data_IF_392516386036
#
_entry.id   IF_392516386036
#
_cell.length_a   1.000
_cell.length_b   1.000
_cell.length_c   1.000
_cell.angle_alpha   90.00
_cell.angle_beta   90.00
_cell.angle_gamma   90.00
#
_symmetry.space_group_name_H-M   'P 1'
#
loop_
_entity.id
_entity.type
_entity.pdbx_description
1 polymer ?
#
# COMPACT_ATOMS: atom_id res chain seq x y z
N UNK A 1 4.15 13.87 34.92
CA UNK A 1 4.58 14.29 34.19
C UNK A 1 3.29 12.88 33.15
N UNK A 2 3.14 11.21 33.82
CA UNK A 2 1.83 10.49 33.12
C UNK A 2 0.78 10.98 33.23
N UNK A 3 0.48 11.67 34.26
CA UNK A 3 -0.85 11.41 34.64
C UNK A 3 -1.79 13.13 33.59
N UNK A 4 -0.60 14.23 33.60
CA UNK A 4 -1.00 15.45 32.95
C UNK A 4 -0.99 15.12 31.60
N UNK A 5 -0.11 14.19 31.25
CA UNK A 5 -0.49 13.61 29.67
C UNK A 5 -1.71 12.95 29.22
N UNK A 6 -2.21 11.74 30.35
CA UNK A 6 -3.21 11.18 30.70
C UNK A 6 -5.08 12.14 30.45
N UNK A 7 -4.71 13.40 31.34
CA UNK A 7 -5.56 14.26 31.49
C UNK A 7 -5.78 14.79 29.75
N UNK A 8 -4.70 15.66 29.28
CA UNK A 8 -4.67 16.27 28.13
C UNK A 8 -5.18 15.33 27.05
N UNK A 9 -4.42 14.02 26.90
CA UNK A 9 -5.43 13.48 26.06
C UNK A 9 -6.80 13.35 26.40
N UNK A 10 -7.63 12.74 27.42
CA UNK A 10 -8.99 12.84 27.52
C UNK A 10 -9.93 13.99 27.29
N UNK A 11 -9.06 15.02 27.93
CA UNK A 11 -9.78 16.35 26.91
C UNK A 11 -9.41 16.58 25.93
N UNK A 12 -8.58 16.45 24.73
CA UNK A 12 -8.57 16.32 23.76
C UNK A 12 -9.27 15.39 22.88
N UNK A 13 -9.55 14.07 23.45
CA UNK A 13 -10.56 13.17 22.59
C UNK A 13 -11.95 13.80 22.99
N UNK A 14 -12.19 14.11 24.15
CA UNK A 14 -13.85 14.84 24.52
C UNK A 14 -13.99 15.76 23.79
N UNK A 15 -13.18 17.50 23.15
CA UNK A 15 -13.70 18.48 22.76
C UNK A 15 -13.60 17.70 21.35
N UNK A 16 -12.63 16.83 20.68
CA UNK A 16 -12.98 16.12 19.20
C UNK A 16 -14.08 15.63 19.06
N UNK A 17 -14.70 14.73 20.44
CA UNK A 17 -16.33 13.99 20.28
C UNK A 17 -17.04 15.38 19.72
N UNK A 18 -16.88 16.20 20.75
CA UNK A 18 -17.88 17.78 20.48
C UNK A 18 -17.71 17.96 19.19
N UNK A 19 -16.87 18.41 18.73
CA UNK A 19 -16.63 18.74 17.10
C UNK A 19 -17.17 18.20 15.90
N UNK A 20 -16.50 16.68 16.78
CA UNK A 20 -17.30 15.94 15.43
C UNK A 20 -19.02 15.73 15.48
N UNK A 21 -19.70 15.68 16.23
CA UNK A 21 -21.29 15.85 16.26
C UNK A 21 -21.28 17.06 16.15
N UNK A 22 -20.47 17.87 16.34
CA UNK A 22 -21.48 19.08 15.90
C UNK A 22 -21.06 19.29 14.37
N UNK A 23 -20.18 18.52 13.61
CA UNK A 23 -20.19 18.84 12.16
C UNK A 23 -21.26 17.59 11.58
N UNK A 24 -21.63 16.43 12.26
CA UNK A 24 -23.00 15.71 11.69
C UNK A 24 -24.04 16.26 12.25
N UNK A 25 -24.29 17.12 12.68
CA UNK A 25 -25.17 17.83 13.30
C UNK A 25 -25.47 18.88 12.21
N UNK A 26 -24.58 19.48 11.77
CA UNK A 26 -25.13 20.47 10.28
C UNK A 26 -25.51 20.01 9.50
N UNK A 27 -25.12 18.45 8.99
CA UNK A 27 -25.63 17.92 7.81
C UNK A 27 -26.93 16.83 8.14
N UNK A 28 -27.68 16.81 9.33
CA UNK A 28 -28.40 15.82 9.57
C UNK A 28 -29.60 16.37 8.93
N UNK A 29 -29.60 17.43 8.26
CA UNK A 29 -31.23 17.82 7.45
C UNK A 29 -31.01 17.70 5.56
N UNK A 30 -29.59 17.00 5.61
CA UNK A 30 -29.42 16.93 4.01
C UNK A 30 -30.43 15.64 3.63
N UNK A 31 -30.83 15.95 2.19
CA UNK A 31 -32.04 15.43 1.95
C UNK A 31 -31.19 13.92 1.85
N UNK A 32 -32.78 13.15 1.64
CA UNK A 32 -32.43 11.52 1.41
C UNK A 32 -31.17 11.53 0.05
N UNK A 33 -30.55 10.53 0.17
CA UNK A 33 -29.49 10.14 -0.52
C UNK A 33 -30.09 9.60 -1.92
N UNK A 34 -29.86 9.71 -3.08
CA UNK A 34 -30.07 9.79 -4.59
C UNK A 34 -29.02 8.51 -5.20
N UNK A 35 -29.45 7.96 -5.64
CA UNK A 35 -28.40 7.11 -6.35
C UNK A 35 -27.43 7.77 -7.08
N UNK A 36 -26.13 7.30 -6.99
CA UNK A 36 -25.30 7.83 -7.43
C UNK A 36 -25.53 8.06 -9.33
N UNK A 37 -25.34 9.02 -9.62
CA UNK A 37 -25.06 9.33 -11.39
C UNK A 37 -23.62 9.57 -12.00
N UNK A 38 -23.16 8.54 -12.25
CA UNK A 38 -21.78 9.29 -12.82
C UNK A 38 -21.38 10.10 -14.10
N UNK A 39 -22.49 9.89 -15.02
CA UNK A 39 -22.69 10.53 -16.00
C UNK A 39 -22.21 12.03 -15.99
N UNK A 40 -22.48 12.92 -15.11
CA UNK A 40 -22.11 14.12 -14.89
C UNK A 40 -20.63 14.58 -14.39
N UNK A 41 -19.72 13.18 -13.91
CA UNK A 41 -18.59 13.30 -12.92
C UNK A 41 -17.82 13.31 -14.16
N UNK A 42 -16.60 13.89 -13.57
CA UNK A 42 -15.16 14.23 -14.90
C UNK A 42 -14.43 13.85 -13.72
N UNK A 43 -14.07 14.93 -12.84
CA UNK A 43 -12.89 15.22 -11.71
C UNK A 43 -13.60 14.39 -10.59
N UNK A 44 -12.52 13.27 -10.09
CA UNK A 44 -12.34 12.61 -9.42
C UNK A 44 -10.95 12.87 -8.38
N UNK A 45 -11.17 12.91 -7.08
CA UNK A 45 -10.13 13.15 -6.10
C UNK A 45 -10.36 11.63 -5.03
N UNK A 46 -9.49 11.12 -5.04
CA UNK A 46 -8.82 9.55 -4.32
C UNK A 46 -8.50 10.31 -2.92
N UNK A 47 -9.15 10.26 -1.92
CA UNK A 47 -8.54 10.36 -0.78
C UNK A 47 -7.05 9.16 -0.03
N UNK A 48 -6.26 9.37 0.42
CA UNK A 48 -5.35 8.06 1.15
C UNK A 48 -4.85 9.50 2.26
N UNK A 49 -5.14 9.89 3.53
CA UNK A 49 -4.60 10.48 4.36
C UNK A 49 -3.73 10.00 5.13
N UNK A 50 -3.36 8.47 5.16
CA UNK A 50 -2.93 8.04 6.45
C UNK A 50 -1.37 7.75 5.74
N UNK A 51 -0.97 8.36 4.62
CA UNK A 51 0.48 7.96 3.74
C UNK A 51 0.40 6.39 3.90
N UNK A 52 -0.04 5.08 3.76
CA UNK A 52 0.59 3.91 3.98
C UNK A 52 0.85 3.58 2.47
N UNK A 53 1.96 2.87 1.99
CA UNK A 53 2.21 2.87 0.94
C UNK A 53 1.27 1.25 0.04
N UNK A 54 1.24 0.52 0.94
CA UNK A 54 0.78 -0.56 0.50
C UNK A 54 -0.68 -0.11 -0.13
N UNK A 55 -1.77 0.58 0.64
CA UNK A 55 -2.98 0.81 0.37
C UNK A 55 -2.79 1.66 -0.97
N UNK A 56 -1.77 2.60 -0.43
CA UNK A 56 -1.69 3.76 -1.58
C UNK A 56 -2.09 2.84 -3.17
N UNK A 57 -0.61 1.73 -3.60
CA UNK A 57 -0.17 0.89 -3.99
C UNK A 57 -2.00 0.25 -4.79
N UNK A 58 -2.71 -0.80 -3.94
CA UNK A 58 -3.84 -0.97 -4.13
C UNK A 58 -4.62 -0.18 -4.91
N UNK A 59 -4.56 1.55 -4.48
CA UNK A 59 -5.28 2.68 -4.88
C UNK A 59 -5.37 2.77 -6.50
N UNK A 60 -3.83 2.90 -6.76
CA UNK A 60 -3.52 2.77 -8.33
C UNK A 60 -4.37 2.02 -9.27
N UNK A 61 -4.97 1.00 -8.66
CA UNK A 61 -5.41 0.10 -9.77
C UNK A 61 -7.01 0.85 -10.22
N UNK A 62 -7.64 1.64 -9.11
CA UNK A 62 -8.64 1.84 -8.84
C UNK A 62 -8.73 3.69 -9.89
N UNK A 63 -7.87 4.03 -9.63
CA UNK A 63 -7.00 5.52 -10.37
C UNK A 63 -7.03 4.35 -11.60
N UNK A 64 -6.51 3.57 -12.41
CA UNK A 64 -5.87 3.44 -13.41
C UNK A 64 -7.25 3.39 -14.43
N UNK A 65 -8.46 2.36 -13.40
CA UNK A 65 -9.52 2.42 -13.97
C UNK A 65 -10.29 3.22 -14.53
N UNK A 66 -10.37 4.29 -13.18
CA UNK A 66 -11.09 5.30 -13.38
C UNK A 66 -10.55 6.13 -14.65
N UNK A 67 -9.06 6.00 -15.00
CA UNK A 67 -8.62 7.07 -16.05
C UNK A 67 -8.53 6.71 -17.41
N UNK A 68 -8.56 5.23 -17.53
CA UNK A 68 -8.76 4.19 -18.78
C UNK A 68 -10.47 4.47 -18.89
N UNK A 69 -11.17 5.07 -18.44
CA UNK A 69 -12.53 5.63 -18.93
C UNK A 69 -12.87 6.71 -18.78
N UNK A 70 -11.49 7.52 -18.73
CA UNK A 70 -12.03 9.13 -19.37
C UNK A 70 -12.05 10.14 -18.10
N UNK A 71 -12.14 9.70 -16.79
CA UNK A 71 -11.85 10.31 -15.35
C UNK A 71 -10.61 11.11 -15.50
N UNK A 72 -10.66 12.14 -14.82
CA UNK A 72 -10.02 12.95 -14.32
C UNK A 72 -9.45 13.08 -13.32
N UNK A 73 -8.33 11.41 -12.75
CA UNK A 73 -8.50 11.44 -10.86
C UNK A 73 -7.36 12.18 -10.34
N UNK A 74 -7.65 12.46 -9.49
CA UNK A 74 -6.63 13.20 -8.32
C UNK A 74 -6.11 12.68 -7.08
N UNK A 75 -5.41 12.48 -6.77
CA UNK A 75 -5.06 11.96 -5.29
C UNK A 75 -4.62 12.73 -4.20
N UNK A 76 -5.23 13.02 -3.00
CA UNK A 76 -4.86 13.66 -1.94
C UNK A 76 -4.23 12.86 -1.24
N UNK A 77 -2.79 12.95 -0.92
CA UNK A 77 -2.25 11.62 0.03
C UNK A 77 -1.41 12.22 0.94
N UNK A 78 -0.51 11.59 1.80
CA UNK A 78 0.58 12.36 2.17
C UNK A 78 2.24 11.65 1.47
N UNK A 79 2.95 12.58 1.86
CA UNK A 79 4.68 12.73 1.68
C UNK A 79 5.31 11.77 1.01
N UNK A 80 4.50 10.13 1.58
CA UNK A 80 5.44 9.37 1.07
C UNK A 80 4.81 8.71 -0.19
N UNK A 81 3.62 8.90 0.19
CA UNK A 81 2.98 8.24 -1.11
C UNK A 81 2.58 9.21 -2.54
N UNK A 82 3.06 10.38 -2.22
CA UNK A 82 2.97 11.88 -3.27
C UNK A 82 4.69 11.33 -4.38
N UNK A 83 5.04 11.09 -3.28
CA UNK A 83 6.94 10.62 -4.04
C UNK A 83 6.64 9.22 -4.73
N UNK A 84 5.94 8.05 -3.99
CA UNK A 84 5.80 7.00 -5.49
C UNK A 84 4.75 7.47 -6.65
N UNK A 85 3.97 8.10 -6.47
CA UNK A 85 2.93 8.44 -7.36
C UNK A 85 3.49 9.71 -8.48
N UNK A 86 4.12 10.11 -8.35
CA UNK A 86 5.25 11.14 -9.22
C UNK A 86 5.32 10.69 -10.26
N UNK A 87 4.94 11.04 -11.59
CA UNK A 87 4.99 10.94 -13.08
C UNK A 87 4.01 9.66 -13.38
N UNK A 88 2.83 9.65 -12.79
CA UNK A 88 2.16 8.47 -12.53
C UNK A 88 0.88 9.05 -14.15
N UNK A 89 1.16 8.10 -15.31
CA UNK A 89 -0.07 8.54 -15.96
C UNK A 89 -1.48 8.31 -16.20
N UNK A 90 -1.87 7.99 -14.75
CA UNK A 90 -3.06 7.70 -14.77
C UNK A 90 -3.63 8.76 -13.85
N UNK A 91 -3.06 9.24 -12.95
CA UNK A 91 -2.76 10.60 -11.80
C UNK A 91 -2.47 11.78 -12.44
N UNK A 92 -3.74 12.46 -12.84
CA UNK A 92 -3.53 14.03 -13.44
C UNK A 92 -3.04 14.99 -12.55
N UNK A 93 -2.71 14.96 -10.90
CA UNK A 93 -2.44 15.56 -10.13
C UNK A 93 -2.37 14.91 -8.88
N UNK A 94 -1.31 14.75 -7.71
CA UNK A 94 -1.06 14.59 -6.60
C UNK A 94 -0.97 15.76 -6.02
N UNK A 95 -1.66 15.72 -4.95
CA UNK A 95 -1.72 16.85 -3.85
C UNK A 95 -1.25 16.35 -2.71
N UNK A 96 -0.25 16.73 -1.83
CA UNK A 96 0.35 16.91 -0.93
C UNK A 96 -0.90 17.21 0.65
N UNK A 97 -1.30 16.55 1.44
CA UNK A 97 -2.29 16.45 2.38
C UNK A 97 -1.33 16.72 3.47
N UNK A 98 -1.74 17.87 4.49
CA UNK A 98 -0.89 18.22 5.73
C UNK A 98 -2.10 18.96 6.37
N UNK A 99 -1.91 18.64 7.81
CA UNK A 99 -2.87 19.00 8.83
C UNK A 99 -2.70 20.55 8.45
N UNK A 100 -4.23 21.06 8.42
CA UNK A 100 -4.70 22.67 8.70
C UNK A 100 -4.18 23.12 6.97
N UNK A 101 -3.46 22.70 6.07
CA UNK A 101 -3.08 23.04 4.41
C UNK A 101 -4.58 24.19 4.56
N UNK A 102 -4.24 25.15 3.74
CA UNK A 102 -5.07 25.80 2.71
C UNK A 102 -5.68 24.52 1.65
N UNK A 103 -7.21 24.98 1.26
CA UNK A 103 -7.84 23.89 0.54
C UNK A 103 -8.31 24.84 -0.71
N UNK A 104 -7.77 26.00 -0.86
CA UNK A 104 -8.19 26.93 -2.24
C UNK A 104 -7.97 26.33 -3.36
N UNK A 105 -7.15 25.82 -3.63
CA UNK A 105 -6.40 25.24 -4.35
C UNK A 105 -7.34 23.69 -5.27
N UNK A 106 -7.70 22.86 -3.88
CA UNK A 106 -8.54 21.75 -4.20
C UNK A 106 -9.59 22.13 -4.49
N UNK A 107 -10.49 22.84 -3.82
CA UNK A 107 -12.14 24.27 -4.18
C UNK A 107 -11.82 24.16 -5.28
N UNK A 108 -10.87 25.36 -6.33
CA UNK A 108 -10.86 26.04 -7.29
C UNK A 108 -10.73 24.58 -8.65
N UNK A 109 -10.70 23.20 -7.89
CA UNK A 109 -10.54 22.39 -9.04
C UNK A 109 -12.12 22.10 -9.22
N UNK A 110 -12.92 22.35 -8.53
CA UNK A 110 -14.20 21.77 -8.39
C UNK A 110 -14.42 20.35 -8.87
N UNK A 111 -13.78 19.60 -7.76
CA UNK A 111 -13.94 17.90 -7.86
C UNK A 111 -15.62 17.76 -7.75
N UNK A 112 -15.93 16.92 -8.84
CA UNK A 112 -17.32 16.38 -8.72
C UNK A 112 -17.56 15.75 -7.84
N UNK A 113 -16.68 14.46 -7.81
CA UNK A 113 -16.28 13.26 -6.73
C UNK A 113 -15.32 13.15 -5.57
N UNK A 114 -15.60 12.82 -4.36
CA UNK A 114 -14.61 12.87 -3.62
C UNK A 114 -14.46 11.18 -3.28
N UNK A 115 -13.60 10.14 -3.22
CA UNK A 115 -13.34 8.94 -2.77
C UNK A 115 -12.25 8.52 -1.33
N UNK A 116 -13.44 8.33 -0.59
CA UNK A 116 -12.88 8.24 0.87
C UNK A 116 -12.61 6.47 1.29
N UNK A 117 -11.37 6.53 0.80
CA UNK A 117 -11.50 4.96 1.29
C UNK A 117 -11.49 4.64 2.08
N UNK A 118 -11.19 5.42 3.84
CA UNK A 118 -11.19 4.57 5.13
C UNK A 118 -12.30 4.45 5.37
N UNK A 119 -11.91 3.27 6.75
CA UNK A 119 -13.46 3.64 7.60
C UNK A 119 -13.37 4.67 9.01
N UNK A 120 -12.07 5.40 9.16
CA UNK A 120 -11.92 6.05 9.88
C UNK A 120 -12.78 6.90 9.72
N UNK A 121 -13.37 7.42 11.22
CA UNK A 121 -14.15 8.78 11.40
C UNK A 121 -13.15 9.66 12.01
N UNK A 122 -13.50 10.87 11.47
CA UNK A 122 -12.83 12.12 12.35
C UNK A 122 -13.06 13.25 12.16
N UNK A 123 -13.24 13.90 13.43
CA UNK A 123 -13.49 15.38 12.92
C UNK A 123 -12.74 16.17 11.93
N UNK A 124 -11.65 15.95 11.61
CA UNK A 124 -10.59 16.38 10.43
C UNK A 124 -10.52 16.10 9.38
N UNK A 125 -11.30 14.37 9.17
CA UNK A 125 -11.51 14.09 8.37
C UNK A 125 -12.70 14.55 7.15
N UNK A 126 -13.78 14.73 8.31
CA UNK A 126 -15.15 15.45 7.87
C UNK A 126 -15.39 16.50 7.47
N UNK A 127 -14.01 17.84 8.62
CA UNK A 127 -14.40 18.88 8.27
C UNK A 127 -13.54 18.90 6.73
N UNK A 128 -12.35 18.33 6.38
CA UNK A 128 -11.42 18.05 5.12
C UNK A 128 -12.90 18.11 4.17
N UNK A 129 -13.58 17.21 4.28
CA UNK A 129 -14.66 16.49 3.24
C UNK A 129 -15.89 17.68 2.73
N UNK A 130 -16.20 17.88 4.40
CA UNK A 130 -17.14 19.21 4.22
C UNK A 130 -16.53 20.55 3.43
N UNK A 131 -15.37 20.77 3.61
CA UNK A 131 -14.56 21.82 3.02
C UNK A 131 -14.04 22.14 1.78
N UNK A 132 -14.17 20.50 0.99
CA UNK A 132 -14.10 20.56 -0.44
C UNK A 132 -15.29 20.82 -1.30
N UNK A 133 -16.34 20.77 -0.71
CA UNK A 133 -17.48 21.21 -1.12
C UNK A 133 -17.57 20.26 -2.77
N UNK A 134 -17.13 18.91 -3.00
CA UNK A 134 -16.95 18.65 -3.81
C UNK A 134 -18.94 18.58 -4.45
N UNK A 135 -19.55 17.65 -5.54
CA UNK A 135 -20.81 17.66 -5.87
C UNK A 135 -21.05 16.24 -5.05
N UNK A 136 -20.04 15.25 -4.77
CA UNK A 136 -20.46 14.36 -4.41
C UNK A 136 -19.65 13.68 -3.26
N UNK A 137 -19.42 13.18 -2.28
CA UNK A 137 -18.85 12.42 -1.51
C UNK A 137 -19.06 11.29 -1.16
N UNK A 138 -18.44 10.51 -1.69
CA UNK A 138 -18.63 8.43 -1.47
C UNK A 138 -17.26 7.94 -0.32
N UNK A 139 -17.76 7.00 0.30
CA UNK A 139 -16.72 6.36 1.27
C UNK A 139 -17.81 4.65 1.64
N UNK A 140 -16.73 4.66 2.64
CA UNK A 140 -17.25 3.12 3.14
C UNK A 140 -17.90 2.52 4.51
N UNK A 141 -19.02 2.04 4.50
CA UNK A 141 -19.81 1.52 5.49
C UNK A 141 -19.87 3.49 6.36
N UNK A 142 -20.37 3.84 5.29
CA UNK A 142 -20.81 5.44 6.14
C UNK A 142 -22.36 6.00 6.32
N UNK A 143 -23.10 4.78 6.02
CA UNK A 143 -24.29 5.15 5.98
C UNK A 143 -25.55 6.23 7.06
N UNK A 144 -24.67 5.78 8.85
CA UNK A 144 -25.03 6.76 9.33
C UNK A 144 -24.30 8.54 9.49
N UNK A 145 -23.77 8.66 8.77
CA UNK A 145 -22.84 10.08 8.56
C UNK A 145 -23.76 10.90 7.18
N UNK A 146 -24.55 11.78 7.45
CA UNK A 146 -25.42 12.30 6.16
C UNK A 146 -24.38 13.37 5.27
N UNK A 147 -22.89 13.51 5.71
CA UNK A 147 -21.94 13.86 4.92
C UNK A 147 -21.81 13.08 3.81
N UNK A 148 -21.73 12.02 3.64
CA UNK A 148 -21.21 11.59 2.40
C UNK A 148 -22.80 10.82 2.26
N UNK A 149 -22.90 11.75 0.50
CA UNK A 149 -23.68 11.14 -0.24
C UNK A 149 -23.62 9.80 -1.13
N UNK A 150 -22.80 9.33 -1.21
CA UNK A 150 -23.33 7.31 -1.37
C UNK A 150 -21.89 6.79 -0.42
N UNK A 151 -22.96 5.46 0.25
CA UNK A 151 -21.86 4.97 0.93
C UNK A 151 -22.39 3.01 0.53
N UNK A 152 -20.64 3.02 0.37
CA UNK A 152 -20.65 1.46 -0.25
C UNK A 152 -20.61 1.16 0.70
N UNK A 153 -21.44 -0.23 0.73
CA UNK A 153 -21.63 -1.45 1.83
C UNK A 153 -20.60 -2.55 1.77
N UNK A 154 -19.53 -2.58 2.51
CA UNK A 154 -18.32 -3.50 2.15
C UNK A 154 -17.95 -4.09 3.34
N UNK A 155 -18.39 -5.38 3.74
CA UNK A 155 -18.09 -5.98 4.93
C UNK A 155 -17.24 -7.48 4.79
N UNK A 156 -17.22 -8.00 3.64
CA UNK A 156 -16.65 -9.17 3.44
C UNK A 156 -14.84 -9.20 3.63
N UNK A 157 -14.80 -10.01 5.04
CA UNK A 157 -13.66 -10.42 5.78
C UNK A 157 -12.52 -11.35 4.92
N UNK A 158 -12.71 -12.02 4.29
CA UNK A 158 -12.14 -13.41 3.60
C UNK A 158 -12.00 -12.67 2.32
N UNK A 159 -12.36 -11.68 1.51
CA UNK A 159 -12.08 -11.07 0.20
C UNK A 159 -10.57 -10.74 0.05
N UNK A 160 -9.65 -11.07 -0.91
CA UNK A 160 -8.41 -10.18 -1.10
C UNK A 160 -9.04 -8.39 -1.15
N UNK A 161 -8.18 -7.37 -0.55
CA UNK A 161 -8.50 -5.99 -0.82
C UNK A 161 -8.80 -5.32 -2.02
N UNK A 162 -8.41 -5.99 -3.10
CA UNK A 162 -9.01 -5.55 -4.48
C UNK A 162 -10.63 -5.67 -4.75
N UNK A 163 -10.87 -6.27 -4.01
CA UNK A 163 -12.55 -6.26 -4.20
C UNK A 163 -13.70 -5.05 -3.86
N UNK A 164 -12.70 -4.52 -2.81
CA UNK A 164 -13.14 -3.44 -2.04
C UNK A 164 -13.19 -1.90 -3.18
N UNK A 165 -12.09 -2.38 -3.29
CA UNK A 165 -11.44 -1.07 -4.55
C UNK A 165 -12.49 -0.80 -5.93
N UNK A 166 -12.80 -2.26 -5.95
CA UNK A 166 -13.63 -2.72 -6.97
C UNK A 166 -15.32 -2.40 -6.89
N UNK A 167 -15.58 -2.12 -5.71
CA UNK A 167 -17.24 -1.29 -5.52
C UNK A 167 -17.07 -0.05 -5.79
N UNK A 168 -16.23 0.55 -5.89
CA UNK A 168 -15.71 2.21 -6.84
C UNK A 168 -16.05 1.75 -7.95
N UNK A 169 -15.02 1.20 -8.94
CA UNK A 169 -15.11 1.01 -10.33
C UNK A 169 -16.50 0.35 -10.35
N UNK A 170 -17.39 -0.51 -9.73
CA UNK A 170 -19.15 -0.88 -10.05
C UNK A 170 -19.85 0.87 -9.41
N UNK A 171 -19.30 1.57 -8.54
CA UNK A 171 -20.42 2.71 -8.47
C UNK A 171 -20.37 3.37 -10.02
N UNK A 172 -19.25 3.51 -10.72
CA UNK A 172 -18.88 4.59 -11.57
C UNK A 172 -19.52 3.29 -12.88
N UNK A 173 -20.35 2.42 -12.71
CA UNK A 173 -21.14 1.64 -14.00
C UNK A 173 -20.16 1.33 -14.68
N UNK A 174 -18.95 0.59 -13.88
CA UNK A 174 -17.76 0.32 -15.02
C UNK A 174 -18.21 -1.60 -14.67
N UNK A 175 -18.20 -2.32 -15.22
CA UNK A 175 -17.95 -3.57 -15.62
C UNK A 175 -16.47 -3.93 -15.67
N UNK A 176 -15.43 -4.05 -15.10
CA UNK A 176 -14.48 -4.85 -15.05
C UNK A 176 -14.19 -5.98 -15.04
N UNK A 177 -14.24 -7.19 -15.94
CA UNK A 177 -13.97 -8.37 -15.86
C UNK A 177 -12.53 -9.11 -16.02
N UNK A 178 -11.49 -7.93 -15.98
CA UNK A 178 -10.55 -8.50 -15.67
C UNK A 178 -9.38 -8.33 -14.05
N UNK A 179 -8.25 -9.09 -14.12
CA UNK A 179 -7.48 -8.97 -12.86
C UNK A 179 -7.03 -7.59 -12.72
N UNK A 180 -7.64 -7.39 -10.85
CA UNK A 180 -7.37 -5.57 -10.84
C UNK A 180 -5.66 -5.65 -10.88
N UNK A 181 -5.38 -4.82 -11.53
CA UNK A 181 -3.92 -4.54 -11.74
C UNK A 181 -3.06 -3.11 -11.16
N UNK A 182 -2.41 -3.47 -10.19
CA UNK A 182 -1.91 -1.79 -9.43
C UNK A 182 -1.03 -1.27 -10.93
N UNK A 183 -0.69 0.11 -10.80
CA UNK A 183 0.51 0.87 -11.48
C UNK A 183 1.08 1.29 -10.52
N UNK A 184 2.63 1.35 -10.94
CA UNK A 184 3.52 2.47 -10.15
C UNK A 184 4.29 3.00 -11.16
N UNK A 185 4.35 4.33 -11.54
CA UNK A 185 5.33 5.02 -12.13
C UNK A 185 6.92 4.43 -12.01
N UNK A 186 7.75 4.84 -12.73
CA UNK A 186 9.06 4.89 -12.22
C UNK A 186 9.92 5.88 -12.16
N UNK A 187 10.73 5.99 -11.52
CA UNK A 187 11.96 6.71 -10.95
C UNK A 187 12.87 6.88 -11.32
N UNK A 188 13.16 7.78 -12.73
CA UNK A 188 14.39 7.67 -13.47
C UNK A 188 15.83 7.50 -13.05
N UNK A 189 15.95 8.76 -11.89
CA UNK A 189 17.13 8.74 -11.16
C UNK A 189 17.34 7.92 -10.15
N UNK A 190 16.32 7.14 -9.45
CA UNK A 190 16.25 5.96 -8.44
C UNK A 190 16.70 4.69 -9.68
N UNK A 191 15.79 4.51 -11.10
CA UNK A 191 16.69 3.33 -11.99
C UNK A 191 17.66 3.39 -11.75
N UNK A 192 18.13 4.84 -12.50
CA UNK A 192 20.27 4.26 -12.73
C UNK A 192 20.79 4.13 -11.70
N UNK A 193 20.43 4.59 -10.45
CA UNK A 193 21.31 4.24 -9.27
C UNK A 193 20.91 2.83 -8.78
N UNK A 194 20.09 1.98 -8.87
CA UNK A 194 20.05 0.53 -9.24
C UNK A 194 20.73 -0.29 -10.19
N UNK A 195 20.65 0.12 -11.53
CA UNK A 195 21.84 0.01 -12.62
C UNK A 195 22.66 -0.40 -12.03
N UNK A 196 23.53 0.59 -11.49
CA UNK A 196 24.45 0.66 -11.37
C UNK A 196 25.25 0.40 -10.09
N UNK A 197 24.03 -0.02 -8.63
CA UNK A 197 24.65 -1.30 -7.78
C UNK A 197 24.28 -2.34 -7.95
N UNK A 198 23.72 -2.89 -9.20
CA UNK A 198 23.51 -4.14 -10.00
C UNK A 198 24.44 -4.71 -10.25
N UNK A 199 25.00 -3.77 -11.23
CA UNK A 199 26.36 -3.61 -12.29
C UNK A 199 27.38 -4.21 -11.45
N UNK A 200 27.26 -4.31 -10.10
CA UNK A 200 28.04 -4.50 -9.39
C UNK A 200 28.82 -5.92 -9.03
N UNK A 201 27.35 -6.74 -9.41
CA UNK A 201 27.53 -8.39 -9.12
C UNK A 201 27.76 -8.50 -10.27
N UNK A 202 28.63 -8.56 -11.36
CA UNK A 202 28.44 -8.94 -13.05
C UNK A 202 27.47 -9.61 -13.19
N UNK A 203 27.82 -10.73 -14.19
CA UNK A 203 26.77 -11.91 -14.68
C UNK A 203 26.49 -12.55 -13.60
N UNK A 204 25.14 -12.79 -13.63
CA UNK A 204 24.39 -13.70 -12.32
C UNK A 204 22.99 -13.89 -13.03
N UNK A 205 23.13 -15.68 -12.74
CA UNK A 205 21.59 -16.36 -13.34
C UNK A 205 20.50 -15.44 -12.62
N UNK A 206 20.12 -15.16 -11.52
CA UNK A 206 19.24 -14.39 -10.49
C UNK A 206 19.41 -13.11 -10.24
N UNK A 207 18.62 -11.94 -9.60
CA UNK A 207 18.55 -11.10 -9.11
C UNK A 207 17.26 -11.47 -8.09
N UNK A 208 17.80 -11.48 -6.80
CA UNK A 208 16.58 -11.63 -5.69
C UNK A 208 16.90 -10.81 -4.67
N UNK A 209 15.30 -9.86 -4.62
CA UNK A 209 15.12 -8.83 -3.47
C UNK A 209 14.84 -9.19 -2.06
N UNK A 210 15.59 -9.20 -1.14
CA UNK A 210 15.01 -9.64 0.26
C UNK A 210 14.52 -8.39 0.97
N UNK A 211 13.36 -8.12 1.55
CA UNK A 211 12.87 -7.27 2.16
C UNK A 211 12.90 -7.87 3.58
N UNK A 212 13.88 -7.83 4.86
CA UNK A 212 13.64 -8.74 6.22
C UNK A 212 12.30 -7.81 7.18
N UNK A 213 12.15 -5.90 6.83
CA UNK A 213 11.69 -5.21 7.96
C UNK A 213 10.41 -4.34 7.47
N UNK A 214 9.24 -4.69 8.42
CA UNK A 214 7.80 -3.88 8.14
C UNK A 214 7.91 -2.89 8.60
N UNK A 215 6.46 -2.47 8.93
CA UNK A 215 6.23 -0.97 9.69
C UNK A 215 5.93 -1.81 11.39
N UNK A 216 5.85 -2.93 11.91
CA UNK A 216 5.12 -3.81 13.06
C UNK A 216 6.41 -4.88 13.38
N UNK A 217 7.24 -5.10 14.08
CA UNK A 217 8.38 -5.62 14.83
C UNK A 217 7.55 -7.40 14.97
N UNK A 218 6.70 -7.75 15.45
CA UNK A 218 6.40 -8.88 14.85
C UNK A 218 6.04 -9.18 13.23
N UNK A 219 6.33 -9.38 12.37
CA UNK A 219 6.39 -9.26 11.32
C UNK A 219 7.59 -8.71 10.12
N UNK A 220 8.58 -8.42 11.06
CA UNK A 220 10.40 -8.55 10.96
C UNK A 220 10.76 -10.46 10.83
N UNK A 221 11.68 -9.88 9.48
CA UNK A 221 12.47 -11.39 9.93
C UNK A 221 13.82 -11.15 10.86
N UNK A 222 13.80 -11.88 11.51
CA UNK A 222 15.34 -11.62 12.39
C UNK A 222 16.43 -12.19 11.57
N UNK A 223 17.68 -10.99 12.44
CA UNK A 223 18.90 -11.20 12.14
C UNK A 223 19.55 -12.56 11.63
N UNK A 224 18.80 -13.62 12.17
CA UNK A 224 19.40 -15.34 11.88
C UNK A 224 18.98 -15.43 10.94
N UNK A 225 17.42 -15.51 10.62
CA UNK A 225 16.55 -15.73 9.36
C UNK A 225 17.40 -15.22 8.16
N UNK A 226 17.80 -13.65 8.36
CA UNK A 226 17.96 -13.14 6.89
C UNK A 226 19.77 -13.49 6.57
N UNK A 227 20.36 -13.95 7.68
CA UNK A 227 21.54 -14.64 7.56
C UNK A 227 21.71 -16.37 6.81
N UNK A 228 20.93 -16.48 7.41
CA UNK A 228 20.54 -18.14 6.50
C UNK A 228 20.25 -18.06 5.57
N UNK A 229 19.10 -17.31 5.09
CA UNK A 229 18.58 -17.10 3.80
C UNK A 229 19.79 -16.52 2.76
N UNK A 230 20.21 -15.46 3.31
CA UNK A 230 22.23 -15.20 2.41
C UNK A 230 23.03 -16.57 2.26
N UNK A 231 23.33 -16.87 2.98
CA UNK A 231 24.02 -18.03 2.78
C UNK A 231 22.86 -18.97 2.04
N UNK A 232 22.28 -19.56 2.30
CA UNK A 232 21.78 -20.63 1.52
C UNK A 232 21.08 -20.45 -0.18
N UNK A 233 21.08 -18.95 -0.48
CA UNK A 233 20.88 -18.14 -1.69
C UNK A 233 22.42 -18.64 -2.38
N UNK A 234 23.46 -18.28 -1.36
CA UNK A 234 25.17 -18.40 -2.20
C UNK A 234 25.34 -19.78 -2.53
N UNK A 235 24.45 -20.54 -1.94
CA UNK A 235 25.35 -21.73 -1.79
C UNK A 235 24.28 -22.49 -3.20
N UNK A 236 23.47 -22.16 -3.75
CA UNK A 236 22.70 -22.29 -4.85
C UNK A 236 23.55 -23.05 -6.69
N UNK A 237 23.50 -23.98 -7.00
CA UNK A 237 24.30 -24.00 -7.82
C UNK A 237 24.75 -22.93 -8.94
N UNK A 238 23.88 -21.97 -8.99
CA UNK A 238 23.77 -21.00 -9.85
C UNK A 238 24.27 -19.71 -9.19
N UNK A 239 24.81 -18.90 -9.95
CA UNK A 239 25.07 -17.53 -9.19
C UNK A 239 24.30 -16.48 -8.95
N UNK A 240 23.84 -15.99 -7.66
CA UNK A 240 22.84 -14.94 -7.47
C UNK A 240 23.25 -13.38 -7.19
N UNK A 241 22.62 -12.43 -7.48
CA UNK A 241 22.90 -10.90 -6.66
C UNK A 241 21.84 -10.82 -5.88
N UNK A 242 22.36 -10.60 -4.87
CA UNK A 242 21.34 -10.47 -3.31
C UNK A 242 20.86 -9.10 -3.08
N UNK A 243 19.52 -8.45 -3.25
CA UNK A 243 20.13 -7.26 -2.50
C UNK A 243 18.80 -6.79 -1.63
N UNK A 244 19.78 -6.16 -0.64
CA UNK A 244 18.51 -6.02 0.41
C UNK A 244 17.20 -4.85 0.10
N UNK A 245 16.73 -4.93 0.57
CA UNK A 245 15.41 -3.99 0.51
C UNK A 245 14.97 -3.26 1.94
N UNK A 246 14.92 -1.98 2.17
CA UNK A 246 14.39 -1.44 3.72
C UNK A 246 15.60 -0.25 3.91
N UNK A 247 15.25 0.36 4.50
CA UNK A 247 16.17 1.45 5.65
C UNK A 247 17.65 1.29 5.77
N UNK A 248 18.37 1.62 4.83
CA UNK A 248 19.91 1.34 4.87
C UNK A 248 20.50 1.65 6.51
N UNK A 249 19.79 2.11 7.70
CA UNK A 249 20.61 2.17 9.01
C UNK A 249 20.30 0.49 9.36
N UNK A 250 18.71 -0.26 9.42
CA UNK A 250 18.23 -1.45 9.66
C UNK A 250 19.29 -2.28 8.97
N UNK A 251 19.49 -2.35 7.45
CA UNK A 251 20.31 -3.43 6.83
C UNK A 251 21.81 -3.08 6.99
N UNK A 252 22.18 -2.21 7.63
CA UNK A 252 24.14 -2.33 8.41
C UNK A 252 24.04 -2.48 9.39
N UNK A 253 23.15 -2.76 10.36
CA UNK A 253 22.85 -3.66 11.49
C UNK A 253 22.63 -5.12 11.51
N UNK A 254 22.33 -5.61 10.37
CA UNK A 254 22.27 -6.43 10.27
C UNK A 254 24.12 -7.34 9.82
N UNK A 255 24.64 -6.66 9.62
CA UNK A 255 26.10 -6.89 9.15
C UNK A 255 26.73 -8.03 8.53
N UNK A 256 25.61 -7.86 6.91
CA UNK A 256 25.61 -9.04 6.02
C UNK A 256 26.68 -8.22 5.15
N UNK A 257 27.91 -8.30 5.07
CA UNK A 257 28.64 -8.16 3.82
C UNK A 257 28.30 -8.10 2.66
N UNK A 258 27.70 -9.65 2.23
CA UNK A 258 27.76 -10.04 0.85
C UNK A 258 25.96 -10.47 0.30
N UNK A 259 25.41 -9.11 0.52
CA UNK A 259 24.04 -8.15 0.12
C UNK A 259 24.31 -7.03 -0.02
N UNK A 260 23.67 -6.88 -1.33
CA UNK A 260 23.75 -5.39 -1.98
C UNK A 260 22.83 -4.63 -1.38
N UNK A 261 22.96 -3.13 -0.96
CA UNK A 261 21.85 -2.20 -0.87
C UNK A 261 22.18 -0.60 -0.92
N UNK A 262 20.69 -0.12 -1.17
CA UNK A 262 21.12 1.42 -1.33
C UNK A 262 21.19 2.19 -0.17
N UNK A 263 22.18 2.61 -0.23
CA UNK A 263 22.78 3.49 1.27
C UNK A 263 21.90 4.78 1.43
N UNK A 264 21.36 5.68 0.08
CA UNK A 264 20.55 6.65 0.50
C UNK A 264 18.83 6.18 0.04
N UNK A 265 18.66 4.91 0.76
CA UNK A 265 17.36 4.09 0.50
C UNK A 265 15.85 5.26 0.42
N UNK A 266 15.30 5.22 -0.18
CA UNK A 266 13.68 5.89 -0.67
C UNK A 266 13.09 4.96 -1.30
N UNK A 267 11.69 5.42 -0.82
CA UNK A 267 10.63 4.38 -1.34
C UNK A 267 10.73 4.15 -2.76
N UNK A 268 11.25 4.97 -3.54
CA UNK A 268 11.00 4.80 -5.45
C UNK A 268 12.53 3.87 -4.99
N UNK A 269 14.01 4.07 -4.69
CA UNK A 269 14.58 2.92 -4.75
C UNK A 269 14.43 1.56 -4.30
N UNK A 270 13.30 1.20 -3.38
CA UNK A 270 12.86 0.02 -3.17
C UNK A 270 11.80 -0.21 -4.23
N UNK A 271 10.72 0.64 -4.62
CA UNK A 271 10.23 0.31 -6.08
C UNK A 271 11.40 -0.31 -7.21
N UNK A 272 12.16 0.44 -7.83
CA UNK A 272 13.09 0.04 -8.35
C UNK A 272 14.07 -1.37 -8.54
N UNK A 273 14.53 -1.56 -6.89
CA UNK A 273 15.10 -2.42 -7.18
C UNK A 273 13.69 -3.88 -7.26
N UNK A 274 12.60 -3.75 -6.56
CA UNK A 274 11.56 -4.62 -6.87
C UNK A 274 11.86 -5.11 -8.34
N UNK A 275 11.33 -3.43 -9.09
CA UNK A 275 11.07 -4.06 -10.59
C UNK A 275 12.34 -4.79 -10.71
N UNK A 276 13.58 -4.46 -10.72
CA UNK A 276 15.27 -5.36 -11.55
C UNK A 276 15.30 -6.15 -11.19
N UNK A 277 14.56 -6.66 -9.69
CA UNK A 277 14.90 -7.88 -9.62
C UNK A 277 13.95 -9.20 -10.29
N UNK A 278 14.09 -10.49 -9.92
CA UNK A 278 13.74 -11.66 -10.72
C UNK A 278 12.87 -12.22 -9.59
N UNK A 279 13.18 -12.48 -8.36
CA UNK A 279 12.49 -13.20 -7.51
C UNK A 279 12.69 -11.78 -6.21
N UNK A 280 11.48 -11.94 -5.38
CA UNK A 280 11.09 -11.44 -4.35
C UNK A 280 11.28 -11.93 -2.98
N UNK A 281 11.47 -11.82 -1.97
CA UNK A 281 11.20 -12.64 -0.15
C UNK A 281 10.98 -11.23 0.52
N UNK A 282 9.77 -11.18 0.85
CA UNK A 282 9.10 -10.76 2.19
C UNK A 282 8.59 -10.90 3.02
N UNK A 283 8.03 -10.47 4.35
CA UNK A 283 7.25 -10.42 5.08
C UNK A 283 5.82 -9.39 4.57
N UNK A 284 4.70 -9.92 5.61
CA UNK A 284 3.40 -8.95 4.72
C UNK A 284 3.62 -7.50 5.15
N UNK A 285 4.30 -6.96 3.94
CA UNK A 285 4.26 -5.58 4.00
C UNK A 285 4.18 -5.05 2.69
N UNK A 286 4.22 -3.57 2.43
CA UNK A 286 3.71 -2.66 1.27
C UNK A 286 4.82 -3.35 -0.04
N UNK A 287 6.06 -4.05 0.17
CA UNK A 287 6.84 -4.95 -0.84
C UNK A 287 5.82 -5.74 -1.33
N UNK A 288 5.14 -6.30 -0.97
CA UNK A 288 3.76 -7.11 -1.91
C UNK A 288 3.31 -6.47 -2.34
N UNK A 289 2.78 -5.74 -2.69
CA UNK A 289 1.89 -4.89 -2.90
C UNK A 289 2.89 -4.52 -4.13
N UNK A 290 3.62 -3.66 -3.79
CA UNK A 290 4.82 -3.41 -4.91
C UNK A 290 5.22 -4.57 -6.38
N UNK A 291 5.90 -5.46 -5.79
CA UNK A 291 6.17 -6.86 -6.30
C UNK A 291 4.70 -6.87 -7.20
N UNK A 292 3.76 -7.37 -7.19
CA UNK A 292 2.45 -7.37 -7.60
C UNK A 292 2.27 -6.03 -8.62
N UNK A 293 2.42 -5.25 -8.31
CA UNK A 293 2.23 -4.04 -9.49
C UNK A 293 3.27 -4.66 -10.71
N UNK A 294 4.54 -4.94 -10.66
CA UNK A 294 5.21 -5.62 -11.48
C UNK A 294 5.08 -6.98 -11.98
N UNK A 295 4.60 -7.48 -11.27
CA UNK A 295 3.32 -8.95 -11.74
C UNK A 295 5.37 -9.79 -11.46
N UNK A 296 5.79 -9.53 -10.22
CA UNK A 296 7.20 -10.06 -9.77
C UNK A 296 6.86 -11.84 -9.21
N UNK A 297 7.73 -12.63 -9.38
CA UNK A 297 7.96 -14.13 -8.73
C UNK A 297 8.23 -13.50 -7.44
N UNK A 298 7.83 -13.86 -6.18
CA UNK A 298 7.41 -13.66 -4.91
C UNK A 298 7.19 -14.79 -3.97
N UNK A 299 8.07 -14.60 -2.72
CA UNK A 299 7.91 -15.53 -1.97
C UNK A 299 7.40 -14.87 -0.57
N UNK A 300 6.16 -14.43 0.07
CA UNK A 300 6.03 -13.95 1.10
C UNK A 300 5.16 -14.68 2.29
N UNK A 301 6.16 -14.31 3.50
CA UNK A 301 5.60 -14.51 4.55
C UNK A 301 4.91 -13.67 6.12
N UNK A 302 3.65 -14.51 6.24
CA UNK A 302 2.73 -13.95 6.71
C UNK A 302 2.56 -14.41 8.13
N UNK A 303 2.22 -14.01 9.13
CA UNK A 303 1.81 -14.57 10.58
C UNK A 303 0.08 -14.04 10.79
N UNK A 304 -0.53 -15.40 11.41
CA UNK A 304 -2.03 -15.48 11.67
C UNK A 304 -2.63 -14.49 12.40
N UNK A 305 -1.75 -13.17 12.76
CA UNK A 305 -2.31 -11.80 13.45
C UNK A 305 -3.30 -11.69 12.79
N UNK A 306 -4.78 -11.12 13.81
CA UNK A 306 -5.31 -10.17 13.08
C UNK A 306 -5.17 -8.82 13.40
N UNK A 307 -5.68 -8.14 12.41
CA UNK A 307 -5.65 -6.82 11.92
C UNK A 307 -5.86 -6.10 13.54
N UNK A 308 -5.22 -5.07 13.90
CA UNK A 308 -5.48 -4.18 15.68
C UNK A 308 -6.77 -3.52 15.20
N UNK A 309 -7.24 -2.68 13.82
CA UNK A 309 -8.19 -2.05 13.88
C UNK A 309 -9.80 -2.62 13.10
N UNK A 310 -9.50 -3.98 12.67
CA UNK A 310 -10.93 -4.55 12.13
C UNK A 310 -10.81 -6.11 12.85
N UNK A 311 -10.19 -6.42 13.31
CA UNK A 311 -9.71 -7.44 13.86
C UNK A 311 -9.80 -8.68 12.74
N UNK A 312 -10.30 -8.77 12.07
CA UNK A 312 -9.77 -9.40 10.48
C UNK A 312 -8.37 -10.29 10.13
N UNK A 313 -8.49 -11.11 9.22
CA UNK A 313 -7.16 -12.51 9.18
C UNK A 313 -6.44 -10.91 7.92
N UNK A 314 -5.17 -10.74 8.77
CA UNK A 314 -4.53 -10.15 7.38
C UNK A 314 -4.29 -10.29 6.28
N UNK A 315 -3.95 -11.68 6.59
CA UNK A 315 -3.13 -12.43 5.60
C UNK A 315 -3.71 -12.99 4.26
N UNK A 316 -5.65 -13.06 4.70
CA UNK A 316 -6.42 -13.30 3.73
C UNK A 316 -6.61 -12.10 3.06
N UNK A 317 -6.61 -10.48 3.62
CA UNK A 317 -7.49 -9.23 2.94
C UNK A 317 -5.88 -8.94 2.48
N UNK A 318 -4.68 -8.91 2.84
CA UNK A 318 -3.22 -7.98 2.06
C UNK A 318 -2.30 -9.31 1.32
N UNK A 319 -3.33 -10.65 1.17
CA UNK A 319 -2.78 -11.48 0.64
C UNK A 319 -1.80 -11.14 -0.97
N UNK A 320 -1.27 -11.84 -1.38
CA UNK A 320 -0.80 -11.35 -2.49
C UNK A 320 -1.34 -11.19 -3.80
N UNK A 321 -2.10 -12.08 -3.95
CA UNK A 321 -3.48 -12.52 -4.86
C UNK A 321 -2.98 -12.40 -6.23
N UNK A 322 -1.58 -12.87 -6.61
CA UNK A 322 -1.41 -13.58 -8.15
C UNK A 322 -0.65 -14.49 -7.86
N UNK A 323 -0.95 -15.40 -9.44
CA UNK A 323 0.09 -16.59 -9.64
C UNK A 323 1.07 -16.99 -9.19
N UNK A 324 1.91 -15.54 -9.41
CA UNK A 324 3.61 -15.93 -9.81
C UNK A 324 4.03 -16.03 -8.23
N UNK A 325 3.10 -15.38 -7.15
CA UNK A 325 3.43 -15.18 -5.81
C UNK A 325 3.25 -16.30 -4.93
N UNK A 326 3.70 -16.81 -4.26
CA UNK A 326 4.01 -18.12 -3.13
C UNK A 326 3.51 -16.85 -1.97
N UNK A 327 2.82 -17.43 -1.08
CA UNK A 327 2.19 -16.71 0.11
C UNK A 327 2.03 -18.38 0.95
N UNK A 328 3.06 -17.84 2.35
CA UNK A 328 3.59 -18.65 3.27
C UNK A 328 2.74 -18.09 4.53
N UNK A 329 1.77 -18.62 5.25
CA UNK A 329 0.86 -18.74 6.20
C UNK A 329 1.72 -19.30 7.54
N UNK A 330 2.50 -19.33 8.56
CA UNK A 330 2.75 -19.68 8.95
C UNK A 330 2.06 -19.23 10.52
N UNK A 331 2.01 -20.67 11.92
CA UNK A 331 1.64 -20.74 12.65
C UNK A 331 2.37 -19.83 14.00
N UNK A 332 3.54 -19.43 13.78
CA UNK A 332 3.68 -18.56 14.91
C UNK A 332 3.34 -17.45 14.98
N UNK A 333 3.26 -16.16 16.41
CA UNK A 333 2.86 -14.94 17.00
C UNK A 333 3.63 -13.82 15.86
N UNK A 334 4.92 -14.51 15.78
CA UNK A 334 5.83 -13.54 15.11
C UNK A 334 6.44 -14.31 14.02
N UNK A 335 7.14 -13.88 12.58
CA UNK A 335 7.42 -13.93 11.81
C UNK A 335 9.01 -14.18 12.09
N UNK A 336 9.28 -13.49 13.22
CA UNK A 336 10.55 -13.80 13.62
C UNK A 336 10.90 -15.53 14.13
N UNK A 337 9.86 -16.21 14.60
CA UNK A 337 10.00 -16.81 15.32
C UNK A 337 9.86 -18.46 14.18
N UNK A 338 9.71 -18.36 12.79
CA UNK A 338 9.98 -19.36 11.52
C UNK A 338 10.90 -20.09 11.40
N UNK A 339 10.69 -20.63 11.45
CA UNK A 339 11.97 -21.61 10.97
C UNK A 339 12.41 -21.36 9.64
N UNK A 340 13.30 -21.11 8.86
CA UNK A 340 13.94 -20.85 7.87
C UNK A 340 13.89 -22.04 7.07
N UNK A 341 13.91 -23.21 7.63
CA UNK A 341 13.41 -24.98 6.80
C UNK A 341 12.20 -24.70 6.45
N UNK A 342 11.63 -24.56 6.93
CA UNK A 342 9.64 -24.11 6.43
C UNK A 342 9.59 -23.38 5.07
N UNK A 343 10.63 -22.54 5.06
CA UNK A 343 10.15 -21.35 3.80
C UNK A 343 11.13 -21.69 2.52
N UNK A 344 12.62 -22.46 2.84
CA UNK A 344 13.35 -22.74 2.30
C UNK A 344 13.11 -23.19 0.88
N UNK A 345 12.53 -24.66 1.20
CA UNK A 345 12.19 -25.32 -0.06
C UNK A 345 11.45 -24.31 -1.35
N UNK A 346 10.23 -24.05 -0.82
CA UNK A 346 9.23 -23.13 -1.74
C UNK A 346 10.41 -21.53 -2.26
N UNK A 347 11.03 -21.23 -1.66
CA UNK A 347 11.98 -20.31 -2.16
C UNK A 347 13.26 -20.77 -3.27
N UNK A 348 13.87 -22.44 -2.95
CA UNK A 348 14.63 -22.60 -3.63
C UNK A 348 13.87 -23.31 -4.92
N UNK A 349 12.44 -24.45 -5.03
CA UNK A 349 11.99 -24.01 -5.97
C UNK A 349 11.77 -23.04 -6.63
N UNK A 350 11.10 -21.82 -6.54
CA UNK A 350 10.74 -20.61 -7.34
C UNK A 350 12.10 -19.97 -7.35
N UNK A 351 13.37 -20.38 -6.93
CA UNK A 351 14.49 -19.84 -7.52
C UNK A 351 15.19 -20.80 -8.58
N UNK A 352 14.88 -21.89 -8.88
CA UNK A 352 15.38 -22.91 -9.73
C UNK A 352 14.07 -23.06 -11.20
N UNK A 353 13.37 -22.38 -10.61
CA UNK A 353 11.93 -22.71 -12.02
C UNK A 353 12.53 -21.48 -12.37
N UNK A 354 12.80 -20.02 -12.03
CA UNK A 354 13.14 -18.82 -12.75
C UNK A 354 14.71 -19.22 -13.80
N UNK A 355 15.65 -19.78 -12.72
CA UNK A 355 16.41 -20.35 -13.99
C UNK A 355 16.32 -21.37 -15.16
N UNK A 356 15.83 -22.57 -14.72
CA UNK A 356 15.20 -23.20 -15.93
C UNK A 356 14.29 -22.60 -16.98
N UNK A 357 13.43 -21.19 -16.61
CA UNK A 357 12.84 -20.70 -17.77
C UNK A 357 13.88 -19.56 -18.84
N UNK A 358 14.90 -20.06 -18.02
CA UNK A 358 15.85 -19.40 -18.95
C UNK A 358 16.84 -19.58 -19.83
N UNK A 359 16.82 -20.58 -19.52
CA UNK A 359 18.11 -21.95 -20.33
C UNK A 359 17.16 -22.28 -21.22
#
# INVERSE_FOLDING_TARGET
MRILKQLTRKKNAFFRGIKFNLINYRYRNKPARKPFDPVPVRRVLLLRLDDKVGDMVVTTGCARILAERGYQVSVLTGPICCEILAGSEFIQQVYLYRPRMSLNTLRAVGFDAVIDFDDVTSYERFKLLADLRATSVIGFNKDQYKLYDHSIAFFDSNSHISQRYKQVVKLFGIVDDHPYHYHLPGCRHEREKVARLLSQAGEVALRIAINPFTASEDKDFCRHQVATLVERLRALPYRVCIVMVGRSEKIRQLGLDMALYIADSTINSAVEVIRSCDLVITPDTSIVHIARAFDKPMVAVYNKRKLKDTGLPGYHIWAPGYDKAKQIVCEEANVADVAIESVWPVIKEQADRLVAARS
#
